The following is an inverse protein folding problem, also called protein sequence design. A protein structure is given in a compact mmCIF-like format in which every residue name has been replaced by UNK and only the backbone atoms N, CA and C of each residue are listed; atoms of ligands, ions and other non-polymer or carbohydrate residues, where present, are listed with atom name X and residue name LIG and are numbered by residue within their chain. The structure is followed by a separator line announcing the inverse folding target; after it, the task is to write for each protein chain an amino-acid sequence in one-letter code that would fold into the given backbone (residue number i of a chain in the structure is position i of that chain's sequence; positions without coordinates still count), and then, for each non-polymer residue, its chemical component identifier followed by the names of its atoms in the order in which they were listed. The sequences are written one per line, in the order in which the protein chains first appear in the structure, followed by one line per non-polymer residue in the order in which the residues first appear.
data_IF_847414522125
#
_entry.id   IF_847414522125
#
_cell.length_a   1.000
_cell.length_b   1.000
_cell.length_c   1.000
_cell.angle_alpha   90.00
_cell.angle_beta   90.00
_cell.angle_gamma   90.00
#
_symmetry.space_group_name_H-M   'P 1'
#
loop_
_entity.id
_entity.type
_entity.pdbx_description
1 polymer ?
#
# COMPACT_ATOMS: atom_id res chain seq x y z
N UNK A 1 34.82 -10.20 -43.17
CA UNK A 1 33.97 -10.73 -42.81
C UNK A 1 34.12 -10.99 -41.77
N UNK A 2 34.66 -10.99 -40.67
CA UNK A 2 35.15 -10.93 -39.77
C UNK A 2 34.37 -10.47 -38.82
N UNK A 3 33.26 -9.44 -39.43
CA UNK A 3 32.29 -8.68 -38.67
C UNK A 3 31.26 -9.43 -38.44
N UNK A 4 31.07 -10.99 -38.42
CA UNK A 4 29.76 -11.70 -38.14
C UNK A 4 29.89 -11.73 -36.40
N UNK A 5 31.21 -12.18 -36.00
CA UNK A 5 30.97 -12.03 -34.52
C UNK A 5 30.51 -11.00 -33.54
N UNK A 6 30.55 -10.24 -34.20
CA UNK A 6 30.01 -9.33 -33.21
C UNK A 6 28.79 -9.23 -33.15
N UNK A 7 27.81 -9.57 -34.53
CA UNK A 7 26.52 -9.52 -34.02
C UNK A 7 26.01 -10.52 -32.95
N UNK A 8 27.28 -11.45 -32.37
CA UNK A 8 26.53 -12.13 -31.73
C UNK A 8 26.70 -11.74 -30.30
N UNK A 9 27.47 -10.87 -29.85
CA UNK A 9 27.75 -10.68 -28.72
C UNK A 9 26.35 -9.46 -28.50
N UNK A 10 26.37 -8.70 -29.71
CA UNK A 10 25.13 -8.00 -29.09
C UNK A 10 23.43 -8.52 -28.78
N UNK A 11 23.14 -9.73 -29.38
CA UNK A 11 22.22 -10.30 -28.98
C UNK A 11 22.32 -10.85 -27.48
N UNK A 12 23.10 -10.92 -26.95
CA UNK A 12 23.47 -11.63 -25.62
C UNK A 12 23.46 -10.54 -24.55
N UNK A 13 23.92 -9.37 -25.34
CA UNK A 13 23.65 -8.37 -24.15
C UNK A 13 22.14 -7.88 -24.29
N UNK A 14 21.51 -7.86 -25.28
CA UNK A 14 19.94 -7.92 -24.95
C UNK A 14 19.57 -8.61 -24.17
N UNK A 15 19.49 -9.89 -24.07
CA UNK A 15 18.60 -10.64 -23.05
C UNK A 15 19.47 -10.09 -22.13
N UNK A 16 20.79 -10.20 -21.68
CA UNK A 16 20.24 -9.97 -20.44
C UNK A 16 19.82 -8.47 -19.70
N UNK A 17 19.17 -7.40 -20.71
CA UNK A 17 18.77 -6.27 -20.21
C UNK A 17 16.98 -6.34 -19.77
N UNK A 18 16.84 -7.69 -20.86
CA UNK A 18 15.39 -8.06 -20.29
C UNK A 18 15.36 -9.07 -18.65
N UNK A 19 16.33 -9.48 -18.66
CA UNK A 19 16.35 -10.19 -17.16
C UNK A 19 16.15 -9.71 -16.40
N UNK A 20 17.00 -8.46 -16.48
CA UNK A 20 17.00 -7.54 -15.31
C UNK A 20 15.51 -6.65 -15.27
N UNK A 21 15.26 -6.02 -16.31
CA UNK A 21 13.86 -6.19 -16.00
C UNK A 21 12.30 -6.41 -15.06
N UNK A 22 12.60 -8.05 -15.38
CA UNK A 22 11.58 -8.65 -15.48
C UNK A 22 12.08 -9.21 -13.86
N UNK A 23 13.21 -8.80 -12.97
CA UNK A 23 12.97 -9.01 -11.54
C UNK A 23 12.29 -8.33 -10.26
N UNK A 24 11.90 -7.16 -11.04
CA UNK A 24 11.14 -6.48 -9.99
C UNK A 24 10.11 -6.32 -9.78
N UNK A 25 9.11 -7.03 -10.71
CA UNK A 25 7.16 -7.62 -10.47
C UNK A 25 7.08 -7.73 -9.32
N UNK A 26 6.29 -7.59 -8.72
CA UNK A 26 5.41 -7.58 -7.58
C UNK A 26 4.59 -9.13 -8.22
N UNK A 27 4.04 -10.27 -7.44
CA UNK A 27 3.90 -11.15 -7.89
C UNK A 27 2.07 -11.44 -6.86
N UNK A 28 1.08 -10.41 -6.89
CA UNK A 28 0.15 -11.13 -6.32
C UNK A 28 -0.24 -10.89 -5.01
N UNK A 29 1.01 -10.05 -4.85
CA UNK A 29 0.50 -10.14 -3.10
C UNK A 29 -0.45 -9.16 -2.62
N UNK A 30 -0.72 -9.63 -1.61
CA UNK A 30 -1.96 -8.96 -0.40
C UNK A 30 -1.81 -7.30 -0.88
N UNK A 31 -2.59 -6.45 -0.84
CA UNK A 31 -2.53 -5.11 -0.51
C UNK A 31 -2.42 -5.17 1.23
N UNK A 32 -1.16 -3.84 1.06
CA UNK A 32 -1.20 -3.69 2.81
C UNK A 32 -1.57 -2.30 2.93
N UNK A 33 -2.10 -2.47 4.15
CA UNK A 33 -2.33 -0.48 4.76
C UNK A 33 -2.04 -0.25 6.36
N UNK A 34 -1.99 1.19 6.13
CA UNK A 34 -1.04 1.14 7.67
C UNK A 34 -2.10 2.68 7.67
N UNK A 35 -1.99 3.35 9.45
CA UNK A 35 -2.76 4.73 9.57
C UNK A 35 -1.61 5.08 9.75
N UNK A 36 -1.95 6.93 9.36
CA UNK A 36 -0.45 7.79 10.08
C UNK A 36 -1.59 8.84 10.54
N UNK A 37 -1.24 8.62 12.00
CA UNK A 37 -1.93 10.08 12.39
C UNK A 37 -1.10 11.26 12.68
N UNK A 38 -1.21 11.85 11.93
CA UNK A 38 -0.52 13.66 11.80
C UNK A 38 -1.77 14.40 12.21
N UNK A 39 -2.55 13.84 12.89
CA UNK A 39 -3.56 14.72 14.04
C UNK A 39 -2.83 15.19 14.97
N UNK A 40 -4.06 15.95 16.05
CA UNK A 40 -3.84 16.09 17.19
C UNK A 40 -4.27 15.32 18.56
N UNK A 41 -4.92 14.42 17.99
CA UNK A 41 -5.65 13.52 18.84
C UNK A 41 -5.44 11.71 18.84
N UNK A 42 -5.71 10.81 19.40
CA UNK A 42 -5.66 9.56 19.35
C UNK A 42 -6.73 8.99 18.35
N UNK A 43 -6.23 8.38 17.45
CA UNK A 43 -7.29 7.18 16.76
C UNK A 43 -7.28 5.89 16.99
N UNK A 44 -8.58 5.64 17.28
CA UNK A 44 -8.65 3.83 16.96
C UNK A 44 -9.39 3.67 15.65
N UNK A 45 -9.37 2.72 14.95
CA UNK A 45 -9.38 2.52 13.92
C UNK A 45 -10.45 1.34 13.66
N UNK A 46 -11.18 1.00 13.12
CA UNK A 46 -11.93 -0.18 12.62
C UNK A 46 -12.28 -0.26 11.17
N UNK A 47 -11.89 -1.59 10.78
CA UNK A 47 -11.39 -1.88 9.46
C UNK A 47 -12.48 -3.10 8.91
N UNK A 48 -13.32 -3.15 7.87
CA UNK A 48 -13.96 -4.13 7.70
C UNK A 48 -13.30 -4.56 6.21
N UNK A 49 -12.82 -5.50 6.26
CA UNK A 49 -12.37 -6.11 5.13
C UNK A 49 -13.17 -6.39 4.35
N UNK A 50 -12.98 -6.70 2.68
CA UNK A 50 -13.74 -7.34 1.84
C UNK A 50 -14.00 -9.08 1.72
N UNK A 51 -13.49 -9.55 2.18
CA UNK A 51 -14.12 -10.49 2.51
C UNK A 51 -14.94 -11.23 3.68
N UNK A 52 -14.97 -9.66 4.93
CA UNK A 52 -16.23 -10.56 6.03
C UNK A 52 -15.21 -9.67 6.89
N UNK A 53 -14.14 -9.80 7.00
CA UNK A 53 -13.72 -9.38 8.54
C UNK A 53 -13.56 -8.07 9.27
N UNK A 54 -13.62 -8.32 10.68
CA UNK A 54 -13.58 -6.79 11.24
C UNK A 54 -11.85 -6.88 11.93
N UNK A 55 -11.37 -6.25 11.72
CA UNK A 55 -9.84 -6.02 12.71
C UNK A 55 -9.96 -4.96 13.30
N UNK A 56 -9.57 -4.45 14.15
CA UNK A 56 -9.70 -3.07 15.24
C UNK A 56 -8.15 -2.99 15.60
N UNK A 57 -7.62 -1.74 15.06
CA UNK A 57 -6.25 -1.20 15.29
C UNK A 57 -6.76 0.21 16.60
N UNK A 58 -6.33 0.05 17.87
CA UNK A 58 -6.84 0.46 19.01
C UNK A 58 -5.39 1.67 19.17
N UNK A 59 -5.45 2.84 19.49
CA UNK A 59 -4.99 4.28 19.68
C UNK A 59 -3.56 3.84 19.12
N UNK A 60 -3.94 5.15 17.48
CA UNK A 60 -2.54 5.22 16.84
C UNK A 60 -2.38 6.59 17.72
N UNK A 61 -1.63 6.57 18.35
CA UNK A 61 -1.05 7.91 18.78
C UNK A 61 -0.99 9.03 18.00
N UNK A 62 -1.34 10.37 17.82
CA UNK A 62 -0.61 11.89 16.90
C UNK A 62 0.67 11.41 17.01
N UNK A 63 1.05 11.79 15.57
CA UNK A 63 2.77 11.94 15.68
C UNK A 63 3.26 10.97 15.14
N UNK A 64 2.32 9.56 14.94
CA UNK A 64 2.86 8.10 15.17
C UNK A 64 2.06 7.44 13.64
N UNK A 65 2.41 6.05 13.60
CA UNK A 65 1.85 5.64 12.43
C UNK A 65 1.62 4.06 12.83
N UNK A 66 0.43 3.38 12.61
CA UNK A 66 0.80 1.79 12.50
C UNK A 66 1.42 0.96 12.17
N UNK A 67 1.52 0.02 12.24
CA UNK A 67 2.31 -0.83 11.28
C UNK A 67 1.69 -1.36 10.06
N UNK A 68 2.17 -1.20 9.07
CA UNK A 68 1.66 -1.79 8.03
C UNK A 68 0.56 -3.30 8.17
N UNK A 69 -0.74 -3.94 7.58
CA UNK A 69 -1.25 -4.99 7.71
C UNK A 69 -1.47 -5.50 6.25
N UNK A 70 -1.78 -6.70 6.14
CA UNK A 70 -2.44 -6.90 5.00
C UNK A 70 -3.57 -7.56 5.14
N UNK A 71 -4.40 -7.08 3.64
CA UNK A 71 -5.66 -7.18 3.58
C UNK A 71 -6.36 -7.86 2.38
N UNK A 72 -7.47 -8.33 2.30
CA UNK A 72 -7.78 -9.06 1.09
C UNK A 72 -8.37 -7.72 0.30
N UNK A 73 -8.12 -8.29 -1.42
CA UNK A 73 -8.02 -7.25 -2.02
C UNK A 73 -9.46 -6.80 -2.23
N UNK A 74 -9.72 -5.92 -2.93
CA UNK A 74 -11.16 -5.24 -2.82
C UNK A 74 -12.05 -4.46 -1.99
N UNK A 75 -12.78 -3.65 -1.81
CA UNK A 75 -13.27 -2.71 -0.94
C UNK A 75 -13.28 -2.86 0.57
N UNK A 76 -12.52 -1.26 0.97
CA UNK A 76 -12.38 -1.46 2.81
C UNK A 76 -12.85 -0.77 3.37
N UNK A 77 -13.40 -0.47 4.18
CA UNK A 77 -14.12 0.43 5.11
C UNK A 77 -13.23 0.26 6.20
N UNK A 78 -12.53 2.30 6.27
CA UNK A 78 -11.89 2.22 7.76
C UNK A 78 -12.48 3.12 8.26
N UNK A 79 -13.14 2.87 9.58
CA UNK A 79 -13.95 3.99 10.31
C UNK A 79 -13.12 4.44 11.68
N UNK A 80 -12.39 5.83 11.56
CA UNK A 80 -11.44 6.41 12.12
C UNK A 80 -12.17 7.09 13.27
N UNK A 81 -12.33 6.65 15.25
CA UNK A 81 -12.74 7.50 16.14
C UNK A 81 -11.70 8.58 16.37
N UNK A 82 -11.91 9.70 16.36
CA UNK A 82 -11.23 10.60 16.93
C UNK A 82 -11.99 11.26 17.53
N UNK A 83 -11.75 11.74 19.00
CA UNK A 83 -12.64 12.31 19.99
C UNK A 83 -13.95 12.19 19.97
N UNK A 84 -14.05 10.20 19.92
CA UNK A 84 -15.81 10.03 19.87
C UNK A 84 -16.91 10.32 18.65
N UNK A 85 -15.92 11.08 17.56
CA UNK A 85 -16.80 11.05 16.28
C UNK A 85 -15.88 10.28 15.89
N UNK A 86 -16.79 9.47 14.47
CA UNK A 86 -16.63 8.33 13.41
C UNK A 86 -16.61 9.46 12.10
N UNK A 87 -14.88 8.68 11.87
CA UNK A 87 -14.53 9.60 10.36
C UNK A 87 -14.62 8.39 9.32
N UNK A 88 -15.15 8.16 8.42
CA UNK A 88 -15.24 6.80 7.44
C UNK A 88 -14.35 7.18 6.61
N UNK A 89 -13.64 6.08 5.79
CA UNK A 89 -12.95 6.03 4.58
C UNK A 89 -12.76 5.00 3.95
N UNK A 90 -13.40 4.96 2.73
CA UNK A 90 -14.11 3.82 1.37
C UNK A 90 -12.53 3.81 0.38
N UNK A 91 -11.74 2.51 1.06
CA UNK A 91 -10.79 2.51 -0.77
C UNK A 91 -10.25 1.14 -1.03
N UNK A 92 -10.56 1.24 -2.35
CA UNK A 92 -10.59 -0.28 -3.21
C UNK A 92 -9.11 -0.85 -3.02
N UNK A 93 -8.78 -1.37 -2.28
CA UNK A 93 -7.33 -2.34 -2.63
C UNK A 93 -6.92 -3.11 -3.57
N UNK A 94 -6.10 -3.08 -4.06
CA UNK A 94 -5.59 -3.43 -5.17
C UNK A 94 -4.48 -4.33 -5.00
N UNK A 95 -3.91 -5.63 -5.20
CA UNK A 95 -2.86 -6.20 -5.11
C UNK A 95 -1.34 -6.05 -5.61
N UNK A 96 -0.55 -5.44 -4.84
CA UNK A 96 1.09 -5.07 -5.38
C UNK A 96 0.32 -3.82 -4.87
N UNK A 97 -0.06 -3.08 -4.32
CA UNK A 97 0.02 -1.89 -3.57
C UNK A 97 0.39 -1.51 -2.16
N UNK A 98 0.87 -0.31 -1.46
CA UNK A 98 0.68 -0.34 0.15
C UNK A 98 -0.38 0.68 -0.16
N UNK A 99 -1.00 1.25 1.05
CA UNK A 99 -1.57 2.10 1.40
C UNK A 99 -1.51 2.96 2.66
N UNK A 100 -1.55 4.43 2.30
CA UNK A 100 -1.10 5.24 3.90
C UNK A 100 -2.27 5.90 3.99
N UNK A 101 -3.26 6.07 4.92
CA UNK A 101 -4.35 6.13 5.20
C UNK A 101 -3.97 6.92 6.11
N UNK A 102 -3.34 8.65 5.89
CA UNK A 102 -3.11 9.75 6.46
C UNK A 102 -4.78 10.84 7.51
N UNK A 103 -4.06 11.28 8.45
CA UNK A 103 -5.08 11.92 9.49
C UNK A 103 -4.38 12.98 9.70
N UNK A 104 -5.40 14.28 9.03
CA UNK A 104 -4.41 15.75 9.42
C UNK A 104 -4.93 16.18 10.34
N UNK A 105 -4.58 17.29 10.74
CA UNK A 105 -4.98 18.11 12.31
C UNK A 105 -6.26 18.51 12.29
N UNK A 106 -6.72 18.77 10.62
CA UNK A 106 -8.26 18.91 11.01
C UNK A 106 -8.95 17.88 10.37
N UNK A 107 -8.58 16.59 10.98
CA UNK A 107 -9.25 15.61 11.50
C UNK A 107 -10.10 14.72 9.70
N UNK A 108 -9.50 15.29 8.51
CA UNK A 108 -9.14 15.09 7.30
C UNK A 108 -8.94 14.00 6.95
N UNK A 109 -9.17 12.57 6.13
CA UNK A 109 -8.91 11.69 6.00
C UNK A 109 -8.47 11.70 4.83
N UNK A 110 -7.11 10.95 3.88
CA UNK A 110 -6.53 11.13 2.44
C UNK A 110 -5.72 9.59 2.87
N UNK A 111 -6.04 9.14 1.34
CA UNK A 111 -5.41 7.73 1.08
C UNK A 111 -4.42 8.12 0.08
N UNK A 112 -3.26 7.73 -0.05
CA UNK A 112 -2.12 7.37 -0.65
C UNK A 112 -1.86 6.12 -1.45
N UNK A 113 -2.06 5.71 -2.41
CA UNK A 113 -1.67 4.48 -3.21
C UNK A 113 -0.22 4.53 -3.66
N UNK A 114 0.91 2.92 -2.93
CA UNK A 114 1.93 3.26 -3.75
C UNK A 114 1.94 1.83 -4.12
N UNK A 115 2.82 1.91 -5.45
CA UNK A 115 3.07 1.06 -6.37
C UNK A 115 3.55 0.36 -6.11
N UNK A 116 4.16 -1.10 -5.87
CA UNK A 116 4.83 -2.01 -5.47
C UNK A 116 5.92 -2.39 -6.80
N UNK A 117 5.10 -2.76 -7.72
CA UNK A 117 6.04 -2.70 -9.06
C UNK A 117 7.23 -2.09 -9.52
#
# INVERSE_FOLDING_TARGET
MKSRTKFAAFFLFALLALSLSSCKKCKNEQPAARIINNGTQKASVQIQTSNGNTVNINNVDPGTSSSYSNYAAGQVKFTLKINGVDYEETVQLSNCFYYDIAIDSNNNITTVAIDRN
#
